data_IF_493814712353
#
_entry.id   IF_493814712353
#
_cell.length_a   1.000
_cell.length_b   1.000
_cell.length_c   1.000
_cell.angle_alpha   90.00
_cell.angle_beta   90.00
_cell.angle_gamma   90.00
#
_symmetry.space_group_name_H-M   'P 1'
#
loop_
_entity.id
_entity.type
_entity.pdbx_description
1 polymer ?
#
# COMPACT_ATOMS: atom_id res chain seq x y z
N UNK A 1 9.28 -14.31 -10.33
CA UNK A 1 7.66 -13.75 -9.72
C UNK A 1 6.56 -13.48 -10.89
N UNK A 2 5.38 -14.47 -10.41
CA UNK A 2 4.46 -14.01 -11.62
C UNK A 2 3.23 -13.66 -10.58
N UNK A 3 2.17 -13.28 -11.23
CA UNK A 3 1.58 -12.42 -10.44
C UNK A 3 -0.44 -12.94 -11.24
N UNK A 4 -1.34 -13.49 -10.80
CA UNK A 4 -2.51 -14.04 -11.26
C UNK A 4 -3.86 -12.93 -10.67
N UNK A 5 -4.61 -12.62 -11.72
CA UNK A 5 -5.84 -12.05 -11.39
C UNK A 5 -6.59 -13.15 -10.19
N UNK A 6 -7.02 -12.33 -9.14
CA UNK A 6 -7.87 -13.36 -8.14
C UNK A 6 -9.29 -13.70 -8.72
N UNK A 7 -9.57 -13.18 -10.38
CA UNK A 7 -10.90 -13.87 -10.64
C UNK A 7 -10.13 -14.67 -11.91
N UNK A 8 -9.20 -14.98 -12.05
CA UNK A 8 -8.71 -15.98 -13.03
C UNK A 8 -9.17 -16.40 -13.70
N UNK A 9 -9.49 -14.90 -14.67
CA UNK A 9 -10.30 -14.66 -16.01
C UNK A 9 -9.43 -13.87 -16.99
N UNK A 10 -7.44 -13.43 -16.24
CA UNK A 10 -6.86 -12.65 -17.14
C UNK A 10 -5.06 -13.50 -16.85
N UNK A 11 -4.92 -13.09 -18.26
CA UNK A 11 -3.52 -13.74 -18.81
C UNK A 11 -2.35 -13.81 -17.06
N UNK A 12 -1.26 -14.01 -16.73
CA UNK A 12 -0.51 -14.22 -16.01
C UNK A 12 0.39 -13.19 -15.97
N UNK A 13 0.87 -12.24 -15.33
CA UNK A 13 1.44 -10.97 -15.62
C UNK A 13 2.89 -10.92 -14.45
N UNK A 14 3.88 -9.98 -15.38
CA UNK A 14 4.97 -9.85 -14.14
C UNK A 14 5.05 -8.58 -12.78
N UNK A 15 5.59 -8.69 -12.54
CA UNK A 15 5.47 -7.18 -11.05
C UNK A 15 5.42 -6.40 -11.96
N UNK A 16 6.28 -6.03 -12.63
CA UNK A 16 6.34 -4.84 -13.59
C UNK A 16 5.03 -4.33 -14.05
N UNK A 17 3.84 -5.52 -14.90
CA UNK A 17 2.80 -5.55 -15.29
C UNK A 17 1.72 -4.98 -14.89
N UNK A 18 1.37 -5.68 -12.87
CA UNK A 18 0.98 -5.40 -12.24
C UNK A 18 0.72 -4.32 -11.58
N UNK A 19 2.17 -3.66 -11.19
CA UNK A 19 2.15 -2.32 -10.89
C UNK A 19 1.68 -1.55 -11.91
N UNK A 20 2.25 -1.23 -13.44
CA UNK A 20 2.16 -0.46 -13.81
C UNK A 20 0.16 -0.02 -14.31
N UNK A 21 -0.19 -1.42 -14.45
CA UNK A 21 -1.77 -1.21 -14.64
C UNK A 21 -2.42 -1.84 -13.13
N UNK A 22 -1.96 -1.91 -12.18
CA UNK A 22 -2.69 -1.93 -10.91
C UNK A 22 -4.17 -3.00 -11.10
N UNK A 23 -4.67 -3.08 -12.10
CA UNK A 23 -6.02 -4.06 -12.39
C UNK A 23 -5.36 -4.72 -13.06
N UNK A 24 -5.98 -6.41 -12.90
CA UNK A 24 -6.21 -7.33 -14.28
C UNK A 24 -6.99 -6.62 -15.28
N UNK A 25 -6.89 -7.28 -16.31
CA UNK A 25 -7.65 -6.80 -17.34
C UNK A 25 -9.58 -7.14 -17.28
N UNK A 26 -9.35 -8.70 -16.55
CA UNK A 26 -10.79 -9.09 -15.77
C UNK A 26 -11.46 -8.55 -14.81
N UNK A 27 -10.64 -6.95 -14.01
CA UNK A 27 -11.47 -6.42 -13.22
C UNK A 27 -10.40 -7.43 -11.82
N UNK A 28 -9.73 -8.08 -11.64
CA UNK A 28 -9.69 -8.92 -10.80
C UNK A 28 -8.37 -8.06 -10.25
N UNK A 29 -7.96 -8.41 -8.81
CA UNK A 29 -6.52 -7.92 -8.00
C UNK A 29 -5.52 -8.85 -8.61
N UNK A 30 -4.53 -8.32 -8.42
CA UNK A 30 -3.06 -9.05 -8.87
C UNK A 30 -2.82 -9.49 -7.78
N UNK A 31 -2.47 -11.37 -7.50
CA UNK A 31 -1.97 -11.51 -6.18
C UNK A 31 -0.53 -12.64 -6.88
N UNK A 32 0.23 -12.61 -6.02
CA UNK A 32 1.62 -13.63 -6.27
C UNK A 32 1.11 -14.97 -6.48
N UNK A 33 2.12 -15.52 -7.46
CA UNK A 33 1.33 -17.56 -8.14
C UNK A 33 2.05 -17.97 -6.57
N UNK A 34 2.92 -17.79 -6.46
CA UNK A 34 3.55 -18.54 -4.93
C UNK A 34 3.85 -17.44 -3.89
N UNK A 35 4.46 -18.35 -2.65
CA UNK A 35 5.17 -16.97 -1.37
C UNK A 35 5.75 -18.51 -1.01
N UNK A 36 7.05 -18.27 -1.10
CA UNK A 36 8.58 -19.27 -0.18
C UNK A 36 8.80 -18.90 0.85
N UNK A 37 8.55 -19.85 2.03
CA UNK A 37 9.02 -18.66 3.85
C UNK A 37 10.39 -18.64 3.55
N UNK A 38 10.72 -17.45 4.10
CA UNK A 38 12.02 -17.22 4.79
C UNK A 38 12.43 -18.21 5.56
N UNK A 39 13.76 -18.59 5.90
CA UNK A 39 14.72 -19.60 6.46
C UNK A 39 14.38 -19.32 7.96
N UNK A 40 14.33 -20.42 8.36
CA UNK A 40 14.22 -20.12 10.08
C UNK A 40 14.65 -19.25 10.96
N UNK A 41 16.44 -19.62 10.21
CA UNK A 41 17.03 -18.64 10.71
C UNK A 41 16.86 -17.17 10.62
N UNK A 42 16.50 -16.48 9.56
CA UNK A 42 16.03 -15.49 9.46
C UNK A 42 15.57 -15.07 10.62
N UNK A 43 14.39 -15.36 10.96
CA UNK A 43 13.42 -14.99 12.24
C UNK A 43 14.68 -15.28 13.79
N UNK A 44 15.13 -16.29 13.40
CA UNK A 44 16.14 -16.25 15.06
C UNK A 44 17.07 -15.19 15.13
N UNK A 45 17.61 -14.68 14.34
CA UNK A 45 18.33 -13.56 13.94
C UNK A 45 18.22 -12.64 13.45
N UNK A 46 16.35 -11.89 13.45
CA UNK A 46 16.47 -11.00 13.04
C UNK A 46 16.99 -9.67 13.49
N UNK A 47 17.12 -10.02 15.12
CA UNK A 47 17.70 -9.19 15.57
C UNK A 47 19.29 -8.02 15.01
N UNK A 48 19.87 -9.08 14.63
CA UNK A 48 21.12 -8.86 14.16
C UNK A 48 21.31 -8.16 12.86
N UNK A 49 19.80 -7.67 11.90
CA UNK A 49 19.59 -7.34 10.45
C UNK A 49 19.25 -5.95 10.43
N UNK A 50 19.24 -5.11 10.02
CA UNK A 50 19.06 -3.78 9.53
C UNK A 50 17.63 -4.00 9.45
N UNK A 51 17.14 -2.48 9.08
CA UNK A 51 15.48 -2.63 8.84
C UNK A 51 15.49 -2.82 7.10
N UNK A 52 16.48 -1.90 6.28
CA UNK A 52 16.73 -2.44 4.94
C UNK A 52 17.14 -3.95 4.81
N UNK A 53 17.77 -4.48 5.31
CA UNK A 53 18.18 -5.86 5.09
C UNK A 53 16.93 -6.94 5.41
N UNK A 54 16.06 -6.27 6.52
CA UNK A 54 14.83 -7.16 6.45
C UNK A 54 13.66 -6.98 5.73
N UNK A 55 13.52 -5.52 5.13
CA UNK A 55 12.81 -4.99 4.08
C UNK A 55 12.78 -5.78 2.69
N UNK A 56 14.35 -5.98 2.39
CA UNK A 56 15.00 -6.23 1.17
C UNK A 56 14.87 -8.12 1.02
N UNK A 57 15.07 -9.05 2.77
CA UNK A 57 14.97 -10.38 2.22
C UNK A 57 13.28 -10.79 2.08
N UNK A 58 12.61 -9.78 2.66
CA UNK A 58 11.19 -9.93 3.18
C UNK A 58 10.90 -9.74 1.31
N UNK A 59 11.04 -8.82 0.72
CA UNK A 59 10.03 -8.43 -0.51
C UNK A 59 10.79 -8.59 -1.76
N UNK A 60 12.07 -9.15 -1.94
CA UNK A 60 12.86 -9.61 -3.17
C UNK A 60 12.36 -10.64 -3.46
N UNK A 61 11.83 -11.37 -3.11
CA UNK A 61 10.84 -13.04 -3.92
C UNK A 61 9.49 -12.32 -4.74
N UNK A 62 8.93 -11.72 -4.42
CA UNK A 62 7.69 -10.99 -5.16
C UNK A 62 8.36 -10.21 -6.39
N UNK A 63 9.88 -9.60 -6.24
CA UNK A 63 9.91 -8.51 -7.35
C UNK A 63 10.92 -9.20 -8.61
N UNK A 64 11.33 -9.65 -7.95
CA UNK A 64 12.47 -9.85 -8.84
C UNK A 64 11.90 -11.31 -10.17
N UNK A 65 12.50 -11.46 -11.30
CA UNK A 65 13.44 -10.65 -11.69
C UNK A 65 13.71 -9.21 -12.18
N UNK A 66 12.00 -8.82 -12.06
CA UNK A 66 11.47 -7.05 -12.50
C UNK A 66 12.96 -5.98 -12.11
N UNK A 67 13.03 -5.59 -10.90
CA UNK A 67 14.18 -4.94 -10.36
C UNK A 67 15.02 -5.55 -9.97
N UNK A 68 16.73 -4.87 -10.43
CA UNK A 68 17.53 -5.95 -10.46
C UNK A 68 17.86 -5.66 -8.73
N UNK A 69 18.43 -6.39 -8.12
CA UNK A 69 19.30 -6.41 -6.58
C UNK A 69 19.39 -5.33 -5.99
N UNK A 70 20.35 -4.50 -6.45
CA UNK A 70 21.31 -2.77 -6.21
C UNK A 70 20.62 -1.84 -6.50
N UNK A 71 19.05 -2.02 -7.27
CA UNK A 71 18.32 -1.05 -7.55
C UNK A 71 16.98 -1.38 -6.20
N UNK A 72 16.77 -2.40 -6.25
CA UNK A 72 15.51 -3.02 -5.48
C UNK A 72 15.66 -2.51 -3.27
N UNK A 73 17.56 -2.62 -3.47
CA UNK A 73 18.12 -2.67 -2.06
C UNK A 73 18.25 -0.62 -2.24
N UNK A 74 18.18 0.13 -2.90
CA UNK A 74 17.86 2.24 -2.90
C UNK A 74 16.31 2.12 -2.78
N UNK A 75 15.43 1.10 -3.41
CA UNK A 75 14.20 1.38 -3.47
C UNK A 75 13.54 1.21 -2.14
N UNK A 76 14.53 0.41 -1.59
CA UNK A 76 14.05 -0.27 0.50
C UNK A 76 14.35 0.68 0.68
N UNK A 77 15.58 1.06 0.65
CA UNK A 77 16.13 2.45 1.52
C UNK A 77 15.88 3.92 1.38
N UNK A 78 14.87 4.14 0.49
CA UNK A 78 14.71 5.65 0.19
C UNK A 78 13.10 5.33 0.46
N UNK A 79 12.81 4.19 0.35
CA UNK A 79 11.26 3.98 0.97
C UNK A 79 11.38 3.86 2.95
N UNK A 80 12.43 3.47 3.78
CA UNK A 80 12.32 3.30 4.68
C UNK A 80 12.79 4.65 5.23
N UNK A 81 12.77 5.68 4.83
CA UNK A 81 14.00 7.01 5.01
C UNK A 81 12.86 7.71 6.53
N UNK A 82 12.29 6.64 6.95
CA UNK A 82 11.72 7.21 8.71
C UNK A 82 11.50 6.42 9.75
N UNK A 83 11.19 6.73 10.39
CA UNK A 83 11.19 5.74 12.08
C UNK A 83 9.62 5.03 11.80
N UNK A 84 10.00 4.10 12.64
CA UNK A 84 8.55 2.54 12.79
C UNK A 84 8.66 2.77 14.37
N UNK A 85 8.46 3.33 15.59
CA UNK A 85 8.97 3.44 16.78
C UNK A 85 7.78 2.50 17.31
N UNK A 86 8.62 1.55 18.10
CA UNK A 86 7.47 0.84 18.99
C UNK A 86 7.30 1.15 20.34
N UNK A 87 6.42 1.95 21.08
CA UNK A 87 5.67 2.34 22.41
C UNK A 87 5.33 1.46 23.12
N UNK A 88 6.41 0.92 24.58
CA UNK A 88 5.31 -0.02 25.09
C UNK A 88 4.14 0.90 25.90
N UNK A 89 3.12 0.45 26.11
CA UNK A 89 2.19 0.86 27.11
C UNK A 89 1.96 0.76 28.36
N UNK A 90 2.26 -0.57 28.34
CA UNK A 90 2.05 -2.08 29.81
C UNK A 90 2.96 -3.00 29.22
N UNK A 91 2.94 -3.55 29.70
CA UNK A 91 3.63 -5.09 29.63
C UNK A 91 2.92 -6.37 28.67
N UNK A 92 2.06 -5.88 28.16
CA UNK A 92 0.99 -6.96 26.92
C UNK A 92 0.58 -6.11 26.24
N UNK A 93 0.80 -4.64 26.12
CA UNK A 93 0.41 -3.59 25.06
C UNK A 93 1.63 -2.99 24.62
N UNK A 94 1.69 -2.72 23.38
CA UNK A 94 2.30 -1.56 22.44
C UNK A 94 1.89 -1.27 21.28
N UNK A 95 2.19 -0.31 20.93
CA UNK A 95 1.85 0.82 19.93
C UNK A 95 2.64 1.01 18.91
N UNK A 96 2.47 0.28 17.48
CA UNK A 96 3.69 0.69 16.45
C UNK A 96 3.33 2.05 15.66
N UNK A 97 4.11 2.95 15.92
CA UNK A 97 4.10 4.47 14.74
C UNK A 97 4.13 4.24 14.12
N UNK A 98 3.15 4.62 13.27
CA UNK A 98 2.84 4.33 11.87
C UNK A 98 3.04 5.56 10.66
N UNK A 99 3.10 6.89 11.78
CA UNK A 99 3.02 8.15 11.42
C UNK A 99 4.02 9.11 11.28
N UNK A 100 5.36 8.65 11.04
CA UNK A 100 6.70 9.32 11.27
C UNK A 100 7.11 10.11 9.79
N UNK A 101 6.22 9.20 8.91
CA UNK A 101 6.49 9.35 7.11
C UNK A 101 5.98 10.98 7.53
N UNK A 102 6.21 11.61 6.00
CA UNK A 102 6.28 12.70 5.23
C UNK A 102 5.03 13.38 5.66
N UNK A 103 3.62 12.54 5.63
CA UNK A 103 2.61 12.90 5.78
C UNK A 103 1.52 12.21 7.00
N UNK A 104 2.42 11.90 8.24
CA UNK A 104 2.13 11.33 8.85
C UNK A 104 1.16 10.14 8.98
N UNK A 105 1.41 9.39 8.04
CA UNK A 105 0.00 8.10 8.12
C UNK A 105 0.83 6.47 7.32
N UNK A 106 0.68 5.85 7.91
CA UNK A 106 1.50 4.54 7.49
C UNK A 106 1.17 4.24 5.86
N UNK A 107 0.33 5.16 5.24
CA UNK A 107 0.42 5.04 3.70
C UNK A 107 1.87 5.39 3.08
N UNK A 108 2.74 6.31 3.97
CA UNK A 108 3.87 6.64 3.33
C UNK A 108 4.74 5.55 2.74
N UNK A 109 4.89 3.94 3.66
CA UNK A 109 5.82 3.16 3.03
C UNK A 109 5.08 2.48 1.96
N UNK A 110 3.84 2.37 1.64
CA UNK A 110 3.86 1.77 0.43
C UNK A 110 3.41 2.53 -0.40
N UNK A 111 3.36 3.86 -0.42
CA UNK A 111 2.85 5.08 -1.57
C UNK A 111 4.90 5.63 -2.13
N UNK A 112 5.14 5.15 -1.09
CA UNK A 112 7.44 5.90 -1.80
C UNK A 112 7.89 4.65 -2.20
N UNK A 113 7.16 3.50 -1.75
CA UNK A 113 8.07 1.98 -2.22
C UNK A 113 7.41 1.97 -3.98
N UNK A 114 6.16 2.12 -4.17
CA UNK A 114 5.21 2.23 -5.34
C UNK A 114 5.80 3.42 -6.09
N UNK A 115 6.02 4.84 -5.95
CA UNK A 115 6.41 5.42 -6.58
C UNK A 115 7.97 4.98 -7.23
N UNK A 116 8.59 4.78 -6.29
CA UNK A 116 10.21 4.43 -6.76
C UNK A 116 9.94 2.80 -7.24
N UNK A 117 9.34 2.14 -7.64
CA UNK A 117 9.24 1.05 -8.27
C UNK A 117 8.54 1.41 -10.25
N UNK A 118 7.73 2.74 -9.95
CA UNK A 118 7.81 3.35 -11.06
C UNK A 118 8.15 4.31 -11.61
N UNK A 119 8.68 4.96 -10.92
CA UNK A 119 10.25 5.91 -11.61
C UNK A 119 11.39 5.25 -12.35
N UNK A 120 11.10 3.58 -11.23
CA UNK A 120 12.53 2.49 -12.41
C UNK A 120 11.86 2.28 -13.41
N UNK A 121 11.00 1.53 -13.52
CA UNK A 121 10.31 1.00 -14.88
C UNK A 121 9.93 2.04 -16.14
N UNK A 122 10.22 3.28 -15.41
CA UNK A 122 9.58 4.29 -16.68
C UNK A 122 10.79 5.12 -16.86
N UNK A 123 12.34 4.91 -16.23
CA UNK A 123 13.41 5.84 -16.73
C UNK A 123 13.85 5.76 -18.15
N UNK A 124 13.34 4.78 -18.14
CA UNK A 124 14.16 5.07 -20.16
C UNK A 124 12.74 5.11 -21.27
N UNK A 125 11.74 5.82 -20.77
CA UNK A 125 10.87 6.10 -21.52
C UNK A 125 10.79 7.60 -21.73
N UNK A 126 10.30 8.29 -22.48
CA UNK A 126 10.06 9.68 -22.70
C UNK A 126 8.36 9.70 -22.38
N UNK A 127 7.42 8.65 -22.46
CA UNK A 127 6.38 8.79 -22.22
C UNK A 127 5.84 8.69 -20.73
N UNK A 128 4.49 9.56 -20.27
CA UNK A 128 4.78 9.95 -18.89
C UNK A 128 3.31 8.67 -18.66
N UNK A 129 3.56 8.17 -17.18
CA UNK A 129 2.62 7.67 -16.40
C UNK A 129 1.87 8.38 -15.51
N UNK A 130 0.70 8.35 -15.79
CA UNK A 130 0.05 9.23 -14.95
C UNK A 130 -0.70 8.57 -13.84
N UNK A 131 -0.41 8.77 -12.81
CA UNK A 131 -1.10 8.45 -11.35
C UNK A 131 -2.05 8.99 -11.28
N UNK A 132 -3.99 8.70 -11.14
CA UNK A 132 -5.10 8.81 -11.16
C UNK A 132 -5.73 8.37 -9.56
N UNK A 133 -5.62 9.18 -8.97
CA UNK A 133 -6.31 8.84 -7.57
C UNK A 133 -7.40 9.80 -6.93
N UNK A 134 -8.49 9.20 -6.23
CA UNK A 134 -9.39 9.63 -5.42
C UNK A 134 -9.36 9.48 -3.96
N UNK A 135 -9.26 10.59 -3.60
CA UNK A 135 -9.28 10.19 -2.04
C UNK A 135 -9.76 11.47 -1.08
N UNK A 136 -10.24 10.54 -0.02
CA UNK A 136 -10.63 11.41 1.50
C UNK A 136 -9.79 12.32 2.33
N UNK A 137 -8.17 12.01 1.87
CA UNK A 137 -7.43 12.91 2.78
C UNK A 137 -6.29 11.98 2.66
N UNK A 138 -6.13 11.09 3.67
CA UNK A 138 -4.80 10.56 3.89
C UNK A 138 -4.16 9.96 2.69
N UNK A 139 -4.33 9.32 1.44
CA UNK A 139 -4.06 8.43 0.69
C UNK A 139 -3.69 9.68 -0.23
N UNK A 140 -4.92 11.09 -0.72
CA UNK A 140 -4.08 11.67 -1.46
C UNK A 140 -2.51 12.28 -0.83
N UNK A 141 -2.45 12.34 -0.12
CA UNK A 141 -0.99 13.14 0.84
C UNK A 141 -0.12 11.90 0.54
N UNK A 142 0.03 11.06 0.83
CA UNK A 142 1.17 9.68 0.71
C UNK A 142 1.33 9.92 -0.62
N UNK A 143 0.21 9.73 -1.90
CA UNK A 143 0.66 9.68 -3.13
C UNK A 143 0.63 10.75 -3.93
N UNK A 144 1.16 11.84 -2.86
CA UNK A 144 1.66 13.13 -3.85
C UNK A 144 2.68 12.91 -3.33
N UNK A 145 2.97 13.07 -2.14
CA UNK A 145 4.43 13.03 -1.34
C UNK A 145 5.04 11.84 -2.15
N UNK A 146 4.73 11.13 -1.70
CA UNK A 146 5.42 9.54 -2.48
C UNK A 146 6.20 10.10 -3.99
N UNK A 147 5.28 10.82 -4.84
CA UNK A 147 5.58 11.13 -6.13
C UNK A 147 6.20 11.75 -6.28
N UNK A 148 6.17 12.58 -5.34
CA UNK A 148 6.58 14.39 -6.26
C UNK A 148 8.36 14.41 -6.28
N UNK A 149 8.34 14.84 -7.63
CA UNK A 149 9.31 14.94 -8.15
C UNK A 149 10.10 13.62 -8.96
N UNK A 150 9.21 12.19 -9.25
CA UNK A 150 9.55 11.27 -9.88
C UNK A 150 9.78 11.30 -11.38
N UNK A 151 10.75 11.43 -12.31
CA UNK A 151 10.85 11.57 -13.38
C UNK A 151 9.73 10.61 -14.52
N UNK A 152 9.08 11.17 -15.39
CA UNK A 152 8.26 10.06 -15.73
C UNK A 152 6.80 9.64 -15.60
N UNK A 153 6.43 10.54 -14.15
CA UNK A 153 5.30 10.17 -13.86
C UNK A 153 4.84 11.79 -13.30
N UNK A 154 3.65 11.50 -13.93
CA UNK A 154 2.65 12.96 -13.17
C UNK A 154 1.26 12.37 -12.42
N UNK A 155 1.04 13.03 -11.09
CA UNK A 155 0.10 12.73 -10.26
C UNK A 155 -1.21 13.77 -10.34
N UNK A 156 -2.04 13.16 -10.54
CA UNK A 156 -3.77 13.52 -10.38
C UNK A 156 -4.30 12.84 -9.55
N UNK A 157 -4.76 13.84 -8.46
CA UNK A 157 -5.70 13.98 -7.49
C UNK A 157 -6.54 14.55 -7.19
N UNK A 158 -8.11 13.71 -7.32
CA UNK A 158 -9.22 13.94 -7.21
C UNK A 158 -10.04 13.88 -5.61
N UNK A 159 -10.46 15.11 -5.31
CA UNK A 159 -10.55 15.12 -3.69
C UNK A 159 -11.81 15.96 -3.50
N UNK A 160 -13.02 15.51 -3.07
CA UNK A 160 -14.37 16.58 -3.23
C UNK A 160 -13.85 17.45 -1.89
N UNK A 161 -14.68 18.60 -2.55
CA UNK A 161 -14.68 20.13 -1.88
C UNK A 161 -15.25 19.94 -0.60
N UNK A 162 -14.31 20.64 0.22
CA UNK A 162 -14.87 20.95 2.02
C UNK A 162 -14.99 19.61 2.32
N UNK A 163 -14.69 18.83 2.17
CA UNK A 163 -14.47 17.34 3.13
C UNK A 163 -13.78 16.86 3.06
N UNK A 164 -12.22 17.35 3.42
CA UNK A 164 -10.84 17.12 3.33
C UNK A 164 -10.95 17.89 4.58
N UNK A 165 -9.80 17.75 5.63
CA UNK A 165 -9.35 18.82 6.89
C UNK A 165 -8.32 19.39 5.91
N UNK A 166 -8.31 20.81 6.66
CA UNK A 166 -7.34 21.83 5.99
C UNK A 166 -5.89 21.44 6.01
N UNK A 167 -5.18 20.16 6.77
CA UNK A 167 -3.81 20.15 7.02
C UNK A 167 -4.06 19.14 5.66
N UNK A 168 -4.80 18.24 5.58
CA UNK A 168 -4.72 17.41 4.08
C UNK A 168 -4.87 18.07 3.05
N UNK A 169 -5.74 18.70 3.00
CA UNK A 169 -5.81 19.93 2.03
C UNK A 169 -4.59 20.29 1.91
N UNK A 170 -3.66 20.84 2.47
CA UNK A 170 -2.33 21.39 2.31
C UNK A 170 -1.14 20.73 1.98
N UNK A 171 -1.65 19.21 2.15
CA UNK A 171 -0.46 18.20 1.69
C UNK A 171 -0.59 18.18 0.68
N UNK A 172 -1.99 18.20 -0.31
CA UNK A 172 -2.44 17.62 -1.90
C UNK A 172 -1.64 18.98 -2.33
N UNK A 173 -2.09 20.04 -2.29
CA UNK A 173 -2.96 21.16 -3.20
C UNK A 173 -1.32 22.04 -3.14
N UNK A 174 -0.12 22.33 -1.97
CA UNK A 174 1.08 22.78 -1.57
C UNK A 174 2.46 22.12 -2.35
N UNK A 175 2.10 21.15 -3.03
CA UNK A 175 3.36 20.53 -4.02
C UNK A 175 4.03 20.75 -5.07
N UNK A 176 3.11 21.18 -5.89
CA UNK A 176 3.64 21.63 -7.27
C UNK A 176 4.49 20.44 -7.91
N UNK A 177 4.87 20.83 -8.77
CA UNK A 177 5.69 19.96 -9.51
C UNK A 177 5.07 19.27 -10.87
N UNK A 178 5.24 18.09 -10.07
CA UNK A 178 4.45 16.79 -11.19
C UNK A 178 3.31 16.36 -10.42
N UNK A 179 2.52 17.45 -9.54
CA UNK A 179 1.57 16.32 -8.73
C UNK A 179 0.61 18.21 -9.24
N UNK A 180 -0.49 17.32 -9.53
CA UNK A 180 -1.79 18.57 -9.65
C UNK A 180 -3.34 17.58 -8.73
N UNK A 181 -3.22 18.58 -7.96
CA UNK A 181 -4.80 18.03 -7.29
C UNK A 181 -6.25 19.49 -7.91
N UNK A 182 -6.92 18.54 -7.97
CA UNK A 182 -7.90 19.01 -8.54
C UNK A 182 -9.52 18.63 -7.42
N UNK A 183 -10.21 19.86 -6.92
CA UNK A 183 -11.33 19.72 -5.85
C UNK A 183 -12.50 19.78 -6.84
N UNK A 184 -13.15 18.42 -6.73
CA UNK A 184 -14.41 18.03 -7.36
C UNK A 184 -15.43 18.63 -6.14
N UNK A 185 -16.66 19.19 -6.87
CA UNK A 185 -18.07 20.01 -6.55
C UNK A 185 -18.68 18.31 -6.82
N UNK A 186 -18.28 17.85 -5.02
CA UNK A 186 -19.29 16.62 -5.14
C UNK A 186 -18.86 15.55 -3.35
N UNK A 187 -19.18 14.33 -3.32
CA UNK A 187 -18.70 13.95 -2.64
C UNK A 187 -17.30 12.89 -2.95
N UNK A 188 -16.79 12.20 -2.10
CA UNK A 188 -15.37 11.01 -2.48
C UNK A 188 -15.93 10.13 -3.49
N UNK A 189 -17.28 9.69 -3.50
CA UNK A 189 -18.04 8.41 -4.35
C UNK A 189 -17.77 9.41 -5.64
N UNK A 190 -18.02 10.15 -5.59
CA UNK A 190 -18.22 11.29 -7.06
C UNK A 190 -16.62 10.77 -7.64
N UNK A 191 -15.84 11.58 -6.86
CA UNK A 191 -14.60 11.29 -7.28
C UNK A 191 -14.03 10.06 -7.48
N UNK A 192 -14.16 8.89 -6.96
CA UNK A 192 -13.94 7.47 -7.37
C UNK A 192 -14.49 6.67 -8.40
N UNK A 193 -16.12 7.56 -8.46
CA UNK A 193 -16.67 6.82 -10.19
C UNK A 193 -15.79 7.97 -11.08
N UNK A 194 -15.67 9.18 -10.95
CA UNK A 194 -14.77 9.72 -12.10
C UNK A 194 -13.63 9.14 -12.67
N UNK A 195 -12.78 8.52 -11.10
CA UNK A 195 -11.42 8.16 -11.76
C UNK A 195 -12.12 6.41 -12.19
N UNK A 196 -12.57 5.55 -11.78
CA UNK A 196 -13.64 4.43 -12.76
C UNK A 196 -13.55 4.92 -13.86
N UNK A 197 -14.45 5.67 -14.23
CA UNK A 197 -15.05 6.27 -15.58
C UNK A 197 -13.30 6.50 -16.53
N UNK A 198 -12.56 7.40 -15.93
CA UNK A 198 -11.39 7.85 -16.87
C UNK A 198 -11.00 6.12 -16.97
N UNK A 199 -10.71 5.38 -16.41
CA UNK A 199 -10.01 4.05 -16.42
C UNK A 199 -10.66 3.62 -17.54
N UNK A 200 -11.93 3.76 -18.11
CA UNK A 200 -12.59 3.03 -19.14
C UNK A 200 -12.85 3.50 -19.90
N UNK A 201 -12.54 5.07 -19.80
CA UNK A 201 -12.64 5.74 -20.90
C UNK A 201 -11.92 5.47 -22.21
N UNK A 202 -11.93 4.95 -23.46
CA UNK A 202 -10.69 5.27 -24.56
C UNK A 202 -10.15 6.22 -25.26
N UNK A 203 -10.53 7.12 -25.38
CA UNK A 203 -10.25 8.45 -25.50
C UNK A 203 -8.84 8.91 -24.72
N UNK A 204 -9.50 8.77 -23.40
CA UNK A 204 -8.11 9.48 -22.33
C UNK A 204 -7.35 8.17 -22.11
N UNK A 205 -7.46 6.59 -22.46
CA UNK A 205 -6.55 5.97 -22.21
C UNK A 205 -5.80 5.71 -23.11
N UNK A 206 -6.19 6.38 -24.29
CA UNK A 206 -5.65 5.92 -25.62
C UNK A 206 -4.54 7.95 -25.81
N UNK A 207 -4.24 8.39 -24.81
CA UNK A 207 -3.63 9.93 -24.48
C UNK A 207 -2.60 9.61 -23.70
N UNK A 208 -3.16 9.39 -22.62
CA UNK A 208 -2.89 8.78 -21.48
C UNK A 208 -2.59 7.54 -21.04
N UNK A 209 -1.60 7.03 -20.17
CA UNK A 209 -0.82 6.29 -19.92
C UNK A 209 -1.54 5.93 -18.18
N UNK A 210 -2.73 5.59 -17.77
CA UNK A 210 -3.33 6.01 -16.97
C UNK A 210 -2.96 4.65 -15.59
N UNK A 211 -2.62 5.24 -14.29
CA UNK A 211 -2.28 3.99 -13.25
C UNK A 211 -2.93 4.60 -12.31
N UNK A 212 -3.21 3.40 -11.20
CA UNK A 212 -3.96 3.55 -9.52
C UNK A 212 -2.92 3.36 -8.70
N UNK A 213 -2.42 4.19 -7.71
CA UNK A 213 -1.89 4.21 -6.89
C UNK A 213 -2.84 3.79 -5.34
N UNK A 214 -4.34 3.47 -5.89
CA UNK A 214 -5.00 2.75 -4.48
C UNK A 214 -4.47 1.71 -4.13
N UNK A 215 -4.65 1.39 -2.87
CA UNK A 215 -4.39 0.18 -1.96
C UNK A 215 -4.51 -1.44 -2.43
N UNK A 216 -5.37 -1.36 -3.95
CA UNK A 216 -5.48 -2.51 -4.91
C UNK A 216 -4.18 -3.01 -5.39
N UNK A 217 -3.26 -1.59 -5.68
CA UNK A 217 -2.15 -2.28 -6.06
C UNK A 217 -0.80 -3.43 -5.31
N UNK A 218 -0.06 -3.80 -5.91
CA UNK A 218 0.37 -4.90 -5.47
C UNK A 218 1.65 -4.09 -4.71
N UNK A 219 2.33 -3.38 -5.51
CA UNK A 219 3.48 -2.37 -5.07
C UNK A 219 3.12 -1.61 -3.90
N UNK A 220 1.87 -1.07 -3.40
CA UNK A 220 1.32 -0.41 -2.55
C UNK A 220 0.70 -0.84 -1.32
N UNK A 221 0.49 -2.46 -1.46
CA UNK A 221 0.20 -3.21 -0.32
C UNK A 221 1.40 -3.98 0.12
N UNK A 222 1.81 -4.82 -0.32
CA UNK A 222 2.81 -5.94 -0.10
C UNK A 222 4.30 -4.91 1.00
N UNK A 223 4.63 -3.92 0.78
CA UNK A 223 5.56 -3.04 1.30
C UNK A 223 5.24 -2.42 2.84
N UNK A 224 4.19 -2.80 3.31
CA UNK A 224 3.31 -2.43 4.48
C UNK A 224 3.81 -3.77 5.50
N UNK A 225 4.12 -5.11 4.95
CA UNK A 225 4.20 -6.24 5.44
C UNK A 225 5.88 -6.17 6.41
N UNK A 226 6.99 -4.61 5.96
CA UNK A 226 8.09 -4.46 6.47
C UNK A 226 7.95 -4.25 8.25
N UNK A 227 6.82 -3.07 8.06
CA UNK A 227 6.72 -2.90 9.90
C UNK A 227 6.30 -3.74 10.62
N UNK A 228 5.57 -4.94 10.16
CA UNK A 228 5.26 -5.81 10.95
C UNK A 228 6.68 -6.90 11.10
N UNK A 229 7.68 -7.07 10.33
CA UNK A 229 8.76 -7.81 10.62
C UNK A 229 9.30 -7.16 11.58
N UNK A 230 9.33 -5.32 11.68
CA UNK A 230 10.72 -4.78 12.66
C UNK A 230 9.51 -4.51 13.90
N UNK A 231 8.29 -4.32 13.83
CA UNK A 231 7.93 -4.83 15.39
C UNK A 231 8.05 -5.98 15.98
N UNK A 232 7.79 -7.41 15.34
CA UNK A 232 8.38 -8.87 15.61
C UNK A 232 10.07 -8.62 15.87
N UNK A 233 11.04 -8.00 15.64
CA UNK A 233 12.44 -7.77 15.67
C UNK A 233 12.03 -7.13 16.90
N UNK A 234 11.69 -6.25 17.34
CA UNK A 234 11.42 -5.63 18.45
C UNK A 234 11.42 -6.36 19.78
N UNK A 235 10.13 -7.28 19.81
CA UNK A 235 9.48 -8.37 20.17
C UNK A 235 10.00 -9.31 20.79
N UNK A 236 10.44 -10.04 19.81
CA UNK A 236 10.43 -12.07 19.69
C UNK A 236 11.20 -12.33 20.53
N UNK A 237 12.11 -11.87 21.30
CA UNK A 237 12.98 -12.43 22.49
C UNK A 237 12.39 -11.80 23.97
N UNK A 238 11.36 -11.37 23.84
CA UNK A 238 10.17 -11.07 24.94
C UNK A 238 9.03 -11.55 24.98
N UNK A 239 8.80 -11.74 24.15
CA UNK A 239 7.33 -12.28 24.17
C UNK A 239 7.03 -13.50 22.75
N UNK A 240 6.66 -14.94 23.35
CA UNK A 240 6.42 -15.76 22.09
C UNK A 240 4.97 -15.55 21.26
N UNK A 241 3.93 -15.07 22.12
CA UNK A 241 2.78 -14.75 21.24
C UNK A 241 2.34 -13.64 21.20
N UNK A 242 3.22 -12.80 20.50
CA UNK A 242 2.70 -11.98 19.73
C UNK A 242 1.01 -12.31 19.02
N UNK A 243 0.12 -10.73 19.08
CA UNK A 243 -0.79 -10.63 18.43
C UNK A 243 -0.81 -9.19 17.62
N UNK A 244 -0.83 -9.43 16.43
CA UNK A 244 -1.29 -7.47 15.63
C UNK A 244 -2.43 -7.11 15.37
N UNK A 245 -3.10 -6.32 16.10
CA UNK A 245 -4.30 -5.64 16.09
C UNK A 245 -4.37 -4.52 15.03
N UNK A 246 -5.01 -4.77 13.98
CA UNK A 246 -4.88 -3.71 12.65
C UNK A 246 -5.97 -2.90 12.66
N UNK A 247 -6.12 -1.81 12.49
CA UNK A 247 -7.16 -0.59 12.24
C UNK A 247 -7.62 -1.32 10.71
N UNK A 248 -8.72 -1.58 10.21
CA UNK A 248 -8.76 -2.22 8.71
C UNK A 248 -9.96 -1.23 8.36
N UNK A 249 -9.63 -0.93 7.36
CA UNK A 249 -10.50 -0.14 6.36
C UNK A 249 -10.75 -1.39 4.96
N UNK A 250 -9.76 -1.08 3.87
CA UNK A 250 -9.90 -1.66 3.02
C UNK A 250 -8.95 -3.16 2.62
N UNK A 251 -8.71 -3.58 4.47
CA UNK A 251 -7.63 -4.46 4.35
C UNK A 251 -6.32 -4.91 4.19
N UNK A 252 -5.59 -3.92 2.97
CA UNK A 252 -4.59 -4.23 2.72
C UNK A 252 -3.27 -4.02 3.80
N UNK A 253 -3.08 -3.64 4.76
CA UNK A 253 -2.60 -3.58 5.83
C UNK A 253 -2.54 -4.82 6.09
N UNK A 254 -3.58 -5.46 7.12
CA UNK A 254 -3.52 -6.88 7.38
C UNK A 254 -3.16 -7.80 6.46
N UNK A 255 -3.52 -7.51 5.65
CA UNK A 255 -3.04 -8.44 4.42
C UNK A 255 -1.21 -9.10 4.04
N UNK A 256 -0.56 -7.54 4.29
CA UNK A 256 0.52 -7.28 4.36
C UNK A 256 1.08 -7.75 5.21
N UNK A 257 0.64 -7.85 6.63
CA UNK A 257 0.98 -8.62 7.83
C UNK A 257 1.10 -10.07 7.78
N UNK A 258 -0.20 -10.58 7.05
CA UNK A 258 -0.46 -12.28 6.62
C UNK A 258 0.57 -12.44 6.10
N UNK A 259 0.64 -11.57 5.11
CA UNK A 259 2.00 -12.05 4.30
C UNK A 259 3.25 -12.33 4.76
N UNK A 260 3.69 -11.42 5.81
CA UNK A 260 4.80 -11.86 6.26
C UNK A 260 4.50 -12.81 7.52
N UNK A 261 3.22 -13.21 7.66
CA UNK A 261 3.31 -14.52 8.38
C UNK A 261 3.76 -15.75 7.36
N UNK A 262 2.71 -15.60 6.33
CA UNK A 262 3.16 -16.46 5.19
C UNK A 262 4.56 -17.01 4.94
N UNK A 263 5.55 -15.99 5.15
CA UNK A 263 7.03 -15.63 5.17
C UNK A 263 7.47 -16.56 6.30
N UNK A 264 6.73 -16.91 7.59
CA UNK A 264 7.00 -17.78 8.97
C UNK A 264 7.53 -16.53 9.64
N UNK A 265 6.99 -15.77 9.17
CA UNK A 265 7.23 -14.46 10.80
C UNK A 265 6.35 -15.94 12.01
N UNK A 266 6.89 -15.77 13.10
CA UNK A 266 5.91 -16.84 14.43
C UNK A 266 5.18 -15.61 15.27
N UNK A 267 3.93 -15.34 14.30
CA UNK A 267 2.93 -14.91 15.41
C UNK A 267 1.74 -15.41 15.35
N UNK A 268 0.54 -14.85 16.58
CA UNK A 268 -0.31 -15.55 16.61
C UNK A 268 -1.70 -14.91 15.54
N UNK A 269 -2.78 -15.24 14.92
CA UNK A 269 -3.83 -14.98 14.27
C UNK A 269 -3.65 -13.21 14.67
N UNK A 270 -3.76 -12.62 13.31
CA UNK A 270 -4.27 -11.12 13.27
C UNK A 270 -5.79 -11.02 13.87
N UNK A 271 -5.79 -9.71 14.79
CA UNK A 271 -7.13 -8.96 15.05
C UNK A 271 -7.52 -7.94 13.73
N UNK A 272 -8.86 -8.30 13.24
CA UNK A 272 -9.35 -6.70 12.27
C UNK A 272 -9.74 -6.19 13.02
N UNK A 273 -9.59 -4.88 13.34
CA UNK A 273 -10.10 -3.90 13.57
C UNK A 273 -11.16 -2.76 13.12
N UNK A 274 -12.58 -2.85 12.94
CA UNK A 274 -13.31 -2.25 12.20
C UNK A 274 -14.18 -1.55 13.12
N UNK A 275 -14.19 -0.45 12.42
CA UNK A 275 -15.65 0.96 13.15
C UNK A 275 -16.57 0.48 12.81
N UNK A 276 -17.76 1.25 12.57
CA UNK A 276 -19.45 0.84 12.78
C UNK A 276 -19.40 0.51 11.27
N UNK A 277 -18.52 0.77 10.43
CA UNK A 277 -18.49 -0.43 9.08
C UNK A 277 -18.31 -1.85 9.02
N UNK A 278 -18.88 -2.32 9.92
CA UNK A 278 -19.23 -3.80 10.31
C UNK A 278 -18.96 -4.93 9.18
N UNK A 279 -18.52 -4.39 8.28
CA UNK A 279 -19.21 -5.48 6.85
C UNK A 279 -18.27 -6.83 6.59
N UNK A 280 -17.22 -6.57 7.17
CA UNK A 280 -16.10 -7.76 6.59
C UNK A 280 -16.22 -8.55 8.57
N UNK A 281 -16.14 -7.87 9.07
CA UNK A 281 -16.49 -8.53 10.66
C UNK A 281 -17.65 -9.62 10.54
N UNK A 282 -19.25 -9.20 10.05
CA UNK A 282 -20.51 -9.60 9.80
C UNK A 282 -19.95 -10.58 8.97
N UNK A 283 -18.99 -10.45 7.64
CA UNK A 283 -18.76 -11.79 7.03
C UNK A 283 -17.96 -12.54 7.28
N UNK A 284 -17.29 -12.11 8.04
CA UNK A 284 -16.47 -13.70 8.63
C UNK A 284 -17.23 -14.20 9.60
N UNK A 285 -17.69 -13.82 10.49
CA UNK A 285 -18.88 -14.35 11.49
C UNK A 285 -19.92 -15.37 10.67
N UNK A 286 -20.68 -14.56 9.90
CA UNK A 286 -21.72 -15.22 8.98
C UNK A 286 -21.96 -16.09 7.83
N UNK A 287 -20.27 -16.04 6.78
CA UNK A 287 -19.88 -16.07 5.76
C UNK A 287 -20.68 -15.79 4.27
N UNK A 288 -21.51 -14.66 4.83
CA UNK A 288 -22.69 -13.90 4.26
C UNK A 288 -21.91 -12.56 3.78
N UNK A 289 -21.41 -12.44 2.31
CA UNK A 289 -20.91 -10.79 1.75
C UNK A 289 -22.31 -10.23 1.95
N UNK A 290 -22.14 -8.88 2.46
CA UNK A 290 -23.61 -7.78 2.35
C UNK A 290 -23.16 -6.57 2.49
N UNK A 291 -22.77 -5.91 1.28
CA UNK A 291 -22.40 -4.42 1.65
C UNK A 291 -23.67 -3.30 1.60
N UNK A 292 -23.28 -2.51 2.40
CA UNK A 292 -24.51 -1.87 2.64
C UNK A 292 -23.65 -0.03 3.07
N UNK A 293 -24.41 1.01 2.86
CA UNK A 293 -23.65 2.18 2.86
C UNK A 293 -23.19 2.64 3.95
N UNK A 294 -22.11 3.23 3.51
CA UNK A 294 -21.24 3.55 4.94
C UNK A 294 -21.46 4.63 5.48
N UNK A 295 -21.37 4.29 6.84
CA UNK A 295 -21.77 5.38 8.18
C UNK A 295 -20.64 6.02 8.15
N UNK A 296 -20.83 7.30 8.52
CA UNK A 296 -20.00 7.92 8.82
C UNK A 296 -19.64 8.18 10.63
N UNK A 297 -17.97 8.41 10.66
CA UNK A 297 -17.50 7.76 12.11
C UNK A 297 -16.54 8.75 12.01
N UNK A 298 -16.03 8.83 13.09
CA UNK A 298 -14.37 9.41 13.73
C UNK A 298 -13.39 8.68 12.89
N UNK A 299 -13.17 7.82 12.07
CA UNK A 299 -12.50 7.02 11.73
C UNK A 299 -12.97 6.80 9.82
N UNK A 300 -13.21 7.82 9.59
CA UNK A 300 -13.81 7.13 8.40
C UNK A 300 -13.00 8.73 6.98
#
# INVERSE_FOLDING_TARGET
>A
MRYHSLNHKAPSSSFRNAVIRGLAPDKGLYFPDDITALPQDFFRSIDQLSHDEIAYEAIKQFIEPEIREGELKRIVKETLSFDFPLITLDDNLSVLELYHGPTMAFKDVGARFMARCLGYFNKDNNEKITVLVATSGDTGGAVANGFLGVKGVDVIILYPSGKVSEIQEKQLTTLGQNITALEVDGVFDDCQDMVKRAFLDEDITNHMNLTSANSINVARWLPQMFYFLFAYKALYRKYEDIVFSVPSGNFGNICAGMIAQQLGMPVRPFIAATNKNRVITDFLKTKKYKPRPSIQTISN
#
